data_IF_748075730302
#
_entry.id   IF_748075730302
#
_cell.length_a   1.000
_cell.length_b   1.000
_cell.length_c   1.000
_cell.angle_alpha   90.00
_cell.angle_beta   90.00
_cell.angle_gamma   90.00
#
_symmetry.space_group_name_H-M   'P 1'
#
loop_
_entity.id
_entity.type
_entity.pdbx_description
1 polymer ?
#
# COMPACT_ATOMS: atom_id res chain seq x y z
N UNK A 1 6.39 -15.28 -15.28
CA UNK A 1 6.76 -13.97 -14.78
C UNK A 1 6.05 -13.45 -13.84
N UNK A 2 6.94 -13.96 -12.75
CA UNK A 2 6.02 -13.36 -11.18
C UNK A 2 6.20 -12.13 -11.19
N UNK A 3 5.26 -11.25 -10.57
CA UNK A 3 4.96 -9.75 -10.74
C UNK A 3 5.15 -9.86 -9.12
N UNK A 4 6.01 -9.22 -9.05
CA UNK A 4 6.76 -8.24 -8.09
C UNK A 4 6.17 -7.15 -7.77
N UNK A 5 5.18 -6.77 -7.12
CA UNK A 5 4.19 -5.98 -6.96
C UNK A 5 5.51 -4.78 -6.65
N UNK A 6 5.35 -3.22 -7.38
CA UNK A 6 6.68 -2.56 -6.32
C UNK A 6 6.13 -1.67 -5.51
N UNK A 7 5.08 -2.48 -4.67
CA UNK A 7 4.61 -1.82 -3.70
C UNK A 7 4.94 -2.39 -2.22
N UNK A 8 4.61 -1.38 -0.79
CA UNK A 8 4.85 -1.82 0.06
C UNK A 8 3.27 -2.61 0.60
N UNK A 9 3.63 -3.69 1.38
CA UNK A 9 2.40 -4.49 1.38
C UNK A 9 2.45 -4.73 3.59
N UNK A 10 1.59 -4.02 4.08
CA UNK A 10 1.81 -4.54 5.77
C UNK A 10 0.33 -4.70 6.71
N UNK A 11 0.24 -5.48 7.35
CA UNK A 11 -1.22 -6.09 8.24
C UNK A 11 -1.20 -5.27 9.66
N UNK A 12 -2.35 -4.68 9.35
CA UNK A 12 -2.92 -4.05 10.79
C UNK A 12 -3.85 -4.37 11.73
N UNK A 13 -4.03 -4.94 12.85
CA UNK A 13 -5.27 -4.93 13.85
C UNK A 13 -6.55 -4.04 13.57
N UNK A 14 -7.41 -4.89 13.57
CA UNK A 14 -8.59 -4.22 13.28
C UNK A 14 -8.96 -2.95 13.89
N UNK A 15 -8.53 -3.16 15.36
CA UNK A 15 -9.31 -2.34 16.69
C UNK A 15 -8.02 -1.02 16.58
N UNK A 16 -7.16 -1.38 15.54
CA UNK A 16 -6.12 -0.24 15.94
C UNK A 16 -6.25 1.07 14.95
N UNK A 17 -7.66 2.15 15.43
CA UNK A 17 -8.03 2.78 14.33
C UNK A 17 -6.74 3.87 14.28
N UNK A 18 -5.75 4.38 15.14
CA UNK A 18 -5.04 5.80 15.34
C UNK A 18 -3.53 4.87 13.96
N UNK A 19 -3.49 3.37 14.13
CA UNK A 19 -2.59 2.71 12.99
C UNK A 19 -3.25 2.76 11.59
N UNK A 20 -4.39 2.73 11.40
CA UNK A 20 -5.18 3.06 10.62
C UNK A 20 -5.35 4.01 9.60
N UNK A 21 -5.33 5.13 10.50
CA UNK A 21 -5.62 6.57 10.03
C UNK A 21 -3.92 6.58 9.49
N UNK A 22 -2.99 6.41 10.56
CA UNK A 22 -1.57 6.97 10.23
C UNK A 22 -1.52 6.12 8.81
N UNK A 23 -2.15 4.95 8.40
CA UNK A 23 -1.36 4.27 7.37
C UNK A 23 -2.40 5.04 5.94
N UNK A 24 -3.35 5.14 6.26
CA UNK A 24 -4.24 5.86 5.19
C UNK A 24 -4.11 7.22 4.54
N UNK A 25 -3.04 8.33 5.71
CA UNK A 25 -2.66 9.28 5.57
C UNK A 25 -1.47 9.36 4.70
N UNK A 26 -0.45 8.71 4.94
CA UNK A 26 0.89 8.19 3.86
C UNK A 26 0.27 7.10 2.52
N UNK A 27 -0.79 7.50 2.09
CA UNK A 27 -1.42 7.18 0.67
C UNK A 27 -1.12 5.57 0.91
N UNK A 28 -1.87 4.39 2.11
CA UNK A 28 -1.83 3.10 1.78
C UNK A 28 -3.68 2.83 2.53
N UNK A 29 -3.92 1.44 1.59
CA UNK A 29 -5.50 1.28 1.43
C UNK A 29 -5.61 -0.43 1.67
N UNK A 30 -6.67 0.15 2.55
CA UNK A 30 -7.12 -1.45 3.05
C UNK A 30 -7.50 -2.23 2.06
N UNK A 31 -7.08 -3.24 1.21
CA UNK A 31 -7.64 -4.05 0.20
C UNK A 31 -8.12 -5.23 0.53
N UNK A 32 -8.13 -5.64 1.75
CA UNK A 32 -8.31 -7.07 2.62
C UNK A 32 -8.42 -6.85 3.84
N UNK A 33 -9.13 -7.97 4.44
CA UNK A 33 -9.53 -8.43 5.92
C UNK A 33 -9.44 -9.58 5.92
N UNK A 34 -8.56 -10.11 6.42
CA UNK A 34 -7.82 -11.68 7.14
C UNK A 34 -8.94 -11.81 8.85
N UNK A 35 -9.69 -12.77 8.47
CA UNK A 35 -9.62 -13.20 9.77
C UNK A 35 -9.32 -14.13 10.74
N UNK A 36 -8.96 -13.95 12.07
CA UNK A 36 -7.99 -14.78 12.68
C UNK A 36 -6.58 -14.53 12.31
N UNK A 37 -6.39 -13.62 12.19
CA UNK A 37 -4.70 -13.33 11.36
C UNK A 37 -4.03 -13.35 12.77
N UNK A 38 -4.16 -12.95 13.82
CA UNK A 38 -3.36 -12.99 14.73
C UNK A 38 -3.87 -13.81 16.22
N UNK A 39 -2.94 -15.01 16.23
CA UNK A 39 -3.37 -15.99 17.63
C UNK A 39 -3.81 -16.10 18.98
N UNK A 40 -3.26 -15.37 19.34
CA UNK A 40 -2.70 -14.60 20.97
C UNK A 40 -3.97 -12.97 21.19
N UNK A 41 -4.33 -12.54 20.25
CA UNK A 41 -4.80 -11.16 20.78
C UNK A 41 -6.31 -10.94 20.49
N UNK A 42 -7.03 -10.11 20.95
CA UNK A 42 -8.48 -10.19 20.41
C UNK A 42 -8.49 -8.61 20.25
N UNK A 43 -9.03 -8.39 18.81
CA UNK A 43 -9.47 -9.02 18.13
C UNK A 43 -8.61 -10.13 17.44
N UNK A 44 -8.54 -11.34 16.76
CA UNK A 44 -7.84 -12.00 15.91
C UNK A 44 -7.45 -11.24 14.83
N UNK A 45 -8.87 -10.20 14.07
CA UNK A 45 -8.59 -9.89 12.72
C UNK A 45 -7.30 -8.88 12.60
N UNK A 46 -7.19 -8.92 11.05
CA UNK A 46 -5.89 -7.71 10.37
C UNK A 46 -6.49 -7.41 8.98
N UNK A 47 -7.15 -5.67 8.98
CA UNK A 47 -6.71 -5.25 7.87
C UNK A 47 -5.22 -5.32 6.80
N UNK A 48 -5.60 -5.70 5.65
CA UNK A 48 -4.20 -5.96 4.65
C UNK A 48 -4.01 -4.34 4.07
N UNK A 49 -2.78 -3.87 4.57
CA UNK A 49 -2.78 -2.75 3.98
C UNK A 49 -1.94 -2.57 2.84
N UNK A 50 -1.90 -1.88 1.55
CA UNK A 50 -1.10 -1.80 0.06
C UNK A 50 -1.11 -0.23 -0.35
N UNK A 51 0.32 -0.03 -0.97
CA UNK A 51 0.46 1.23 -1.32
C UNK A 51 1.53 0.56 -2.58
N UNK A 52 0.84 0.80 -3.54
CA UNK A 52 1.94 0.88 -4.74
C UNK A 52 2.56 2.34 -4.68
N UNK A 53 3.98 2.07 -4.74
CA UNK A 53 5.61 2.36 -4.95
C UNK A 53 5.41 2.26 -6.41
N UNK A 54 4.89 3.78 -7.33
CA UNK A 54 5.44 3.93 -8.57
C UNK A 54 6.75 4.24 -8.73
N UNK A 55 7.85 3.42 -9.26
CA UNK A 55 8.50 3.62 -9.53
C UNK A 55 8.96 4.65 -10.12
N UNK A 56 9.94 6.01 -10.17
CA UNK A 56 9.96 6.57 -11.02
C UNK A 56 10.47 6.00 -12.83
N UNK A 57 10.13 5.39 -13.35
CA UNK A 57 10.43 5.06 -14.53
C UNK A 57 10.48 6.22 -15.19
N UNK A 58 11.60 6.64 -15.52
CA UNK A 58 11.71 7.99 -16.45
C UNK A 58 10.62 9.23 -16.54
N UNK A 59 10.59 10.34 -16.10
CA UNK A 59 10.92 11.18 -17.05
C UNK A 59 11.99 11.57 -17.61
N UNK A 60 11.67 11.17 -18.91
CA UNK A 60 12.39 11.22 -20.18
C UNK A 60 11.23 11.96 -20.93
N UNK A 61 11.51 13.17 -21.07
CA UNK A 61 11.60 14.63 -21.56
C UNK A 61 11.16 14.09 -22.76
N UNK A 62 10.03 14.59 -23.28
CA UNK A 62 9.76 14.61 -24.57
C UNK A 62 9.65 16.09 -24.85
N UNK A 63 10.97 16.30 -25.24
CA UNK A 63 11.22 17.81 -25.42
C UNK A 63 10.58 17.34 -27.59
N UNK A 64 9.13 17.88 -27.36
CA UNK A 64 9.10 18.56 -28.16
C UNK A 64 9.48 19.51 -28.94
N UNK A 65 10.39 19.27 -30.10
CA UNK A 65 11.37 19.92 -30.81
C UNK A 65 10.58 20.90 -31.16
N UNK A 66 10.65 22.30 -30.66
CA UNK A 66 10.29 23.44 -31.24
C UNK A 66 11.93 23.39 -32.47
N UNK A 67 10.99 23.63 -33.74
CA UNK A 67 11.90 24.05 -35.08
C UNK A 67 10.90 24.39 -36.30
N UNK A 68 10.84 25.83 -36.27
CA UNK A 68 10.20 26.55 -37.46
C UNK A 68 10.56 26.27 -39.14
#
# INVERSE_FOLDING_TARGET
MEFRPSGARGHVQISNESAIDFYRKFGFEIIETKKNYYKRIEPADAHVLQKNLKVPSGQNADVQKTDN
#
